data_IF_631241524744
#
_entry.id   IF_631241524744
#
_cell.length_a   1.000
_cell.length_b   1.000
_cell.length_c   1.000
_cell.angle_alpha   90.00
_cell.angle_beta   90.00
_cell.angle_gamma   90.00
#
_symmetry.space_group_name_H-M   'P 1'
#
loop_
_entity.id
_entity.type
_entity.pdbx_description
1 polymer ?
#
# COMPACT_ATOMS: atom_id res chain seq x y z
N UNK A 1 9.60 -7.30 -3.56
CA UNK A 1 8.64 -8.18 -3.41
C UNK A 1 7.27 -7.39 -2.81
N UNK A 2 6.40 -8.70 -2.94
CA UNK A 2 5.01 -8.06 -3.40
C UNK A 2 4.25 -9.05 -2.22
N UNK A 3 3.46 -8.30 -0.99
CA UNK A 3 2.57 -9.27 -0.28
C UNK A 3 1.57 -8.90 -0.51
N UNK A 4 0.31 -9.75 -0.39
CA UNK A 4 -0.89 -9.52 0.11
C UNK A 4 -1.84 -9.15 1.16
N UNK A 5 -2.06 -8.43 1.92
CA UNK A 5 -2.43 -8.50 3.21
C UNK A 5 -3.85 -7.94 2.92
N UNK A 6 -4.84 -8.33 4.39
CA UNK A 6 -6.35 -7.69 4.04
C UNK A 6 -6.14 -7.12 6.02
N UNK A 7 -6.71 -5.64 6.24
CA UNK A 7 -7.20 -5.19 6.57
C UNK A 7 -8.73 -5.55 7.37
N UNK A 8 -9.11 -4.66 7.98
CA UNK A 8 -10.34 -4.58 8.88
C UNK A 8 -11.42 -4.24 7.71
N UNK A 9 -10.78 -2.80 7.22
CA UNK A 9 -11.29 -2.00 6.19
C UNK A 9 -11.14 -2.71 4.87
N UNK A 10 -10.19 -3.24 4.08
CA UNK A 10 -10.13 -3.24 2.68
C UNK A 10 -8.40 -4.64 2.70
N UNK A 11 -8.50 -4.89 1.27
CA UNK A 11 -7.66 -6.00 1.21
C UNK A 11 -7.12 -4.88 -0.02
N UNK A 12 -5.72 -5.26 0.44
CA UNK A 12 -4.07 -4.16 -0.20
C UNK A 12 -3.40 -4.91 -0.83
N UNK A 13 -2.68 -4.63 -1.82
CA UNK A 13 -1.18 -4.80 -1.60
C UNK A 13 0.19 -4.17 -1.60
N UNK A 14 1.03 -5.06 -1.38
CA UNK A 14 2.26 -3.77 -0.62
C UNK A 14 3.74 -4.38 -1.76
N UNK A 15 4.42 -3.58 -2.71
CA UNK A 15 5.19 -3.09 -3.00
C UNK A 15 6.55 -2.31 -2.87
N UNK A 16 7.65 -2.98 -2.91
CA UNK A 16 8.77 -1.92 -2.46
C UNK A 16 9.00 -1.25 -3.79
N UNK A 17 9.04 -0.13 -4.24
CA UNK A 17 9.77 0.78 -5.24
C UNK A 17 11.20 0.78 -4.73
N UNK A 18 11.82 0.04 -5.74
CA UNK A 18 13.03 0.12 -5.19
C UNK A 18 13.81 1.27 -6.46
N UNK A 19 13.25 1.93 -6.88
CA UNK A 19 13.96 3.33 -7.59
C UNK A 19 13.84 4.21 -6.41
N UNK A 20 12.61 4.24 -5.61
CA UNK A 20 12.49 5.67 -5.00
C UNK A 20 12.84 4.95 -3.63
N UNK A 21 13.50 4.03 -3.30
CA UNK A 21 12.77 2.89 -1.81
C UNK A 21 11.89 3.40 -1.06
N UNK A 22 10.99 3.29 -1.18
CA UNK A 22 9.63 3.66 -0.77
C UNK A 22 8.53 2.46 -0.87
N UNK A 23 7.59 2.26 -0.02
CA UNK A 23 6.80 1.03 -0.04
C UNK A 23 5.79 1.90 -0.59
N UNK A 24 5.14 0.81 -1.66
CA UNK A 24 3.78 1.47 -2.03
C UNK A 24 2.48 0.21 -1.77
N UNK A 25 1.64 0.97 -0.94
CA UNK A 25 0.34 0.03 -0.91
C UNK A 25 -0.58 0.06 -1.83
N UNK A 26 -1.20 -0.50 -2.28
CA UNK A 26 -2.25 -0.63 -3.41
C UNK A 26 -3.45 -1.01 -3.10
N UNK A 27 -4.99 -0.66 -3.52
CA UNK A 27 -6.18 -1.55 -3.22
C UNK A 27 -6.15 -2.74 -3.70
N UNK A 28 -6.34 -3.50 -3.35
CA UNK A 28 -6.57 -4.65 -4.14
C UNK A 28 -7.91 -4.98 -5.33
N UNK A 29 -8.87 -4.13 -5.26
CA UNK A 29 -10.07 -3.91 -6.24
C UNK A 29 -9.65 -2.83 -6.79
N UNK A 30 -9.00 -1.88 -6.82
CA UNK A 30 -8.04 -0.73 -7.62
C UNK A 30 -7.02 -0.09 -7.36
N UNK A 31 -6.00 -0.60 -8.26
CA UNK A 31 -4.68 -0.43 -8.65
C UNK A 31 -4.29 1.02 -8.25
N UNK A 32 -5.52 1.40 -8.51
CA UNK A 32 -5.35 3.14 -9.20
C UNK A 32 -5.19 3.80 -8.02
N UNK A 33 -5.77 3.57 -6.90
CA UNK A 33 -5.65 4.13 -5.39
C UNK A 33 -4.50 2.98 -4.88
N UNK A 34 -3.66 4.07 -3.98
CA UNK A 34 -2.55 3.87 -3.58
C UNK A 34 -2.01 4.68 -2.74
N UNK A 35 -1.55 3.99 -1.38
CA UNK A 35 -0.26 5.25 -0.53
C UNK A 35 0.91 4.91 -0.76
N UNK A 36 1.60 5.88 -0.38
CA UNK A 36 3.28 5.53 -0.56
C UNK A 36 3.81 5.90 1.00
N UNK A 37 4.58 4.95 1.21
CA UNK A 37 4.95 5.47 2.75
C UNK A 37 7.00 4.95 2.95
N UNK A 38 7.51 5.24 3.80
CA UNK A 38 9.02 5.14 4.01
C UNK A 38 8.92 3.41 4.50
N UNK A 39 7.75 3.12 5.14
CA UNK A 39 7.44 2.03 5.80
C UNK A 39 6.13 1.36 5.32
N UNK A 40 6.24 0.16 5.28
CA UNK A 40 4.87 -0.46 5.03
C UNK A 40 3.81 -0.15 5.93
N UNK A 41 3.96 0.41 6.89
CA UNK A 41 2.35 1.32 7.97
C UNK A 41 2.47 2.42 7.70
N UNK A 42 3.66 3.20 7.29
CA UNK A 42 3.19 4.85 6.90
C UNK A 42 2.29 4.19 4.93
N UNK A 43 3.32 3.33 4.43
CA UNK A 43 2.06 3.31 3.59
C UNK A 43 0.59 2.68 3.03
N UNK A 44 0.39 2.16 4.84
CA UNK A 44 -0.77 1.50 4.72
C UNK A 44 -1.55 2.16 5.41
N UNK A 45 -1.18 3.12 6.14
CA UNK A 45 -2.18 4.55 6.92
C UNK A 45 -2.76 5.60 5.83
N UNK A 46 -1.63 5.81 5.07
CA UNK A 46 -2.14 6.79 3.77
C UNK A 46 -2.59 5.86 3.04
N UNK A 47 -2.68 5.04 2.36
CA UNK A 47 -3.94 3.95 1.87
C UNK A 47 -5.30 4.66 2.21
N UNK A 48 -5.17 3.65 3.90
CA UNK A 48 -6.49 4.17 4.72
C UNK A 48 -7.40 5.05 4.79
N UNK A 49 -6.17 6.30 4.77
CA UNK A 49 -7.06 7.80 4.39
C UNK A 49 -7.88 8.15 3.30
N UNK A 50 -7.43 7.28 1.91
CA UNK A 50 -7.69 7.68 0.87
C UNK A 50 -8.81 6.65 0.38
N UNK A 51 -9.69 5.97 1.23
CA UNK A 51 -10.59 4.70 1.17
C UNK A 51 -11.41 4.94 2.26
#
# INVERSE_FOLDING_TARGET
MTFTNKNKFFQYTVTLDTSNDIFRANLADNSGIYGYGNTIEDAVKHLENLV
#
